data_IF_666868564291
#
_entry.id   IF_666868564291
#
_cell.length_a   1.000
_cell.length_b   1.000
_cell.length_c   1.000
_cell.angle_alpha   90.00
_cell.angle_beta   90.00
_cell.angle_gamma   90.00
#
_symmetry.space_group_name_H-M   'P 1'
#
loop_
_entity.id
_entity.type
_entity.pdbx_description
1 polymer ?
#
# COMPACT_ATOMS: atom_id res chain seq x y z
N UNK A 1 17.05 3.76 4.83
CA UNK A 1 17.19 4.66 3.87
C UNK A 1 15.17 5.46 3.61
N UNK A 2 15.01 6.81 3.49
CA UNK A 2 13.86 7.00 3.30
C UNK A 2 13.17 7.17 2.08
N UNK A 3 12.16 6.77 1.77
CA UNK A 3 11.79 6.43 0.09
C UNK A 3 11.95 8.13 -0.42
N UNK A 4 11.84 9.35 -0.48
CA UNK A 4 12.31 10.76 -0.73
C UNK A 4 13.69 10.63 -0.78
N UNK A 5 14.82 9.95 0.31
CA UNK A 5 16.29 10.01 -0.93
C UNK A 5 16.65 8.96 -1.53
N UNK A 6 15.91 7.79 -1.60
CA UNK A 6 16.20 6.99 -2.62
C UNK A 6 15.65 7.31 -3.94
N UNK A 7 14.47 8.40 -4.22
CA UNK A 7 14.20 9.48 -5.16
C UNK A 7 14.92 10.40 -5.58
N UNK A 8 15.49 10.71 -4.49
CA UNK A 8 16.18 11.88 -4.55
C UNK A 8 17.64 11.20 -5.42
N UNK A 9 18.32 10.38 -5.16
CA UNK A 9 19.83 9.91 -5.40
C UNK A 9 19.49 9.08 -6.30
N UNK A 10 17.98 8.70 -7.11
CA UNK A 10 17.92 8.27 -8.22
C UNK A 10 17.57 8.90 -9.52
N UNK A 11 18.37 10.60 -9.03
CA UNK A 11 18.47 11.73 -10.10
C UNK A 11 17.62 11.93 -11.49
N UNK A 12 16.03 11.45 -11.01
CA UNK A 12 15.60 10.86 -12.05
C UNK A 12 15.69 9.83 -12.72
N UNK A 13 15.96 8.90 -12.35
CA UNK A 13 15.80 7.50 -12.99
C UNK A 13 14.36 6.65 -12.39
N UNK A 14 13.76 6.33 -13.18
CA UNK A 14 12.81 5.46 -12.28
C UNK A 14 12.91 4.91 -12.06
N UNK A 15 12.81 4.38 -10.35
CA UNK A 15 12.85 3.29 -9.30
C UNK A 15 11.95 1.96 -9.27
N UNK A 16 11.86 0.61 -8.96
CA UNK A 16 11.38 -0.16 -8.59
C UNK A 16 11.05 -0.65 -7.32
N UNK A 17 9.88 -0.92 -7.00
CA UNK A 17 9.49 -1.29 -6.02
C UNK A 17 8.25 -1.85 -5.97
N UNK A 18 8.00 -2.76 -4.79
CA UNK A 18 6.94 -3.89 -5.03
C UNK A 18 5.92 -4.36 -3.61
N UNK A 19 4.68 -4.66 -3.49
CA UNK A 19 4.21 -4.67 -2.45
C UNK A 19 3.94 -6.26 -1.82
N UNK A 20 4.24 -7.01 -0.50
CA UNK A 20 3.66 -7.88 -0.74
C UNK A 20 3.06 -8.13 0.62
N UNK A 21 1.92 -9.96 0.81
CA UNK A 21 1.55 -10.10 1.43
C UNK A 21 1.93 -10.37 2.60
N UNK A 22 1.99 -10.91 3.96
CA UNK A 22 2.16 -11.30 4.80
C UNK A 22 1.91 -12.81 4.51
N UNK A 23 2.37 -14.47 4.80
CA UNK A 23 2.02 -15.36 5.03
C UNK A 23 1.22 -15.55 6.23
N UNK A 24 -0.28 -16.46 5.25
CA UNK A 24 -1.58 -16.85 6.82
C UNK A 24 -0.33 -17.50 7.83
N UNK A 25 -1.23 -17.27 8.89
CA UNK A 25 -1.22 -18.01 10.39
C UNK A 25 -0.47 -19.19 10.16
N UNK A 26 0.47 -19.98 10.55
CA UNK A 26 0.89 -21.83 9.98
C UNK A 26 1.57 -21.98 9.12
N UNK A 27 1.21 -21.01 7.95
CA UNK A 27 2.56 -21.11 6.73
C UNK A 27 4.14 -20.59 6.95
N UNK A 28 4.77 -21.75 6.86
CA UNK A 28 6.14 -21.32 6.82
C UNK A 28 7.08 -19.82 6.11
N UNK A 29 7.50 -19.20 6.79
CA UNK A 29 8.01 -18.03 6.32
C UNK A 29 8.78 -18.42 5.06
N UNK A 30 9.19 -18.99 4.77
CA UNK A 30 9.87 -19.28 3.12
C UNK A 30 9.30 -19.16 2.08
N UNK A 31 7.78 -19.68 2.32
CA UNK A 31 6.92 -19.30 1.01
C UNK A 31 6.78 -17.58 0.79
N UNK A 32 6.88 -16.92 2.00
CA UNK A 32 6.94 -15.35 2.02
C UNK A 32 8.61 -14.92 1.21
N UNK A 33 9.76 -15.90 1.44
CA UNK A 33 10.97 -15.27 0.66
C UNK A 33 10.71 -15.37 -0.10
N UNK A 34 10.31 -17.24 -0.67
CA UNK A 34 10.33 -17.60 -2.35
C UNK A 34 9.71 -16.55 -3.33
N UNK A 35 8.64 -15.73 -2.46
CA UNK A 35 8.01 -14.55 -3.26
C UNK A 35 8.47 -13.30 -3.32
N UNK A 36 10.07 -13.00 -2.99
CA UNK A 36 10.67 -11.77 -2.55
C UNK A 36 11.85 -11.87 -3.80
N UNK A 37 12.72 -13.45 -3.34
CA UNK A 37 13.60 -13.51 -4.16
C UNK A 37 14.20 -13.66 -5.52
N UNK A 38 13.03 -14.04 -6.04
CA UNK A 38 13.07 -14.00 -7.97
C UNK A 38 13.21 -12.34 -8.38
N UNK A 39 12.43 -11.18 -7.26
CA UNK A 39 12.93 -9.76 -7.97
C UNK A 39 13.93 -8.86 -7.76
N UNK A 40 14.94 -9.63 -6.07
CA UNK A 40 16.14 -8.97 -5.82
C UNK A 40 16.94 -8.73 -7.18
N UNK A 41 17.15 -9.29 -8.27
CA UNK A 41 18.05 -9.37 -9.08
C UNK A 41 17.61 -7.82 -9.93
N UNK A 42 16.42 -7.50 -9.83
CA UNK A 42 16.25 -6.09 -10.50
C UNK A 42 16.49 -4.63 -9.30
N UNK A 43 16.68 -5.06 -7.57
CA UNK A 43 17.30 -4.43 -7.57
C UNK A 43 16.41 -3.13 -6.32
N UNK A 44 14.93 -3.82 -6.53
CA UNK A 44 14.16 -3.08 -5.59
C UNK A 44 14.86 -2.23 -4.48
N UNK A 45 13.96 -1.01 -5.06
CA UNK A 45 14.38 0.52 -3.77
C UNK A 45 13.60 -0.15 -2.31
N UNK A 46 12.89 -0.71 -2.35
CA UNK A 46 12.08 -0.80 -1.42
C UNK A 46 10.73 -1.58 -1.27
N UNK A 47 10.39 -2.12 -0.59
CA UNK A 47 9.59 -3.48 -0.49
C UNK A 47 8.09 -2.82 0.45
N UNK A 48 7.16 -2.87 0.25
CA UNK A 48 6.24 -2.32 1.16
C UNK A 48 5.23 -3.31 1.39
N UNK A 49 5.03 -4.14 3.00
CA UNK A 49 4.68 -4.88 3.17
C UNK A 49 2.87 -4.69 4.10
N UNK A 50 2.11 -5.35 3.40
CA UNK A 50 0.39 -5.26 3.67
C UNK A 50 0.31 -5.44 5.39
N UNK A 51 -0.80 -4.62 5.59
CA UNK A 51 -1.14 -5.36 7.11
C UNK A 51 -2.51 -5.16 6.80
N UNK A 52 -2.92 -6.86 8.01
CA UNK A 52 -4.39 -6.99 7.97
C UNK A 52 -4.77 -7.22 9.10
N UNK A 53 -5.89 -6.17 9.51
CA UNK A 53 -6.24 -6.08 10.90
C UNK A 53 -7.06 -7.66 11.30
N UNK A 54 -7.12 -8.05 12.62
CA UNK A 54 -8.08 -9.33 13.77
C UNK A 54 -9.35 -8.65 12.65
N UNK A 55 -9.76 -10.01 12.52
CA UNK A 55 -11.29 -9.97 11.91
C UNK A 55 -12.17 -10.87 13.56
N UNK A 56 -13.22 -10.68 13.34
CA UNK A 56 -14.03 -11.45 14.49
C UNK A 56 -14.78 -12.95 13.44
N UNK A 57 -14.93 -13.47 14.00
CA UNK A 57 -15.38 -15.46 13.84
C UNK A 57 -16.17 -15.40 15.10
N UNK A 58 -17.75 -15.81 14.39
CA UNK A 58 -18.44 -15.95 15.44
C UNK A 58 -18.91 -17.51 15.69
N UNK A 59 -18.49 -18.51 16.38
CA UNK A 59 -18.86 -19.96 16.47
C UNK A 59 -20.11 -20.16 17.83
N UNK A 60 -20.90 -20.43 17.13
CA UNK A 60 -22.36 -21.25 18.01
C UNK A 60 -21.62 -22.05 18.89
N UNK A 61 -22.04 -22.39 20.33
CA UNK A 61 -22.04 -23.32 20.80
C UNK A 61 -22.90 -23.83 20.76
N UNK A 62 -23.08 -25.41 21.81
CA UNK A 62 -24.00 -26.16 21.80
C UNK A 62 -25.65 -25.55 22.37
N UNK A 63 -25.41 -24.65 23.60
CA UNK A 63 -26.75 -24.02 23.90
C UNK A 63 -26.89 -23.06 23.19
N UNK A 64 -26.85 -22.91 21.57
CA UNK A 64 -27.06 -21.73 20.72
C UNK A 64 -26.99 -20.02 20.95
N UNK A 65 -25.52 -19.93 21.80
CA UNK A 65 -25.05 -18.62 22.12
C UNK A 65 -23.75 -18.59 21.14
N UNK A 66 -23.93 -17.39 20.61
CA UNK A 66 -22.39 -16.87 19.63
C UNK A 66 -21.62 -16.05 20.67
N UNK A 67 -20.33 -17.06 20.34
CA UNK A 67 -18.82 -16.39 21.11
C UNK A 67 -18.65 -16.09 20.15
N UNK A 68 -17.76 -14.63 20.39
CA UNK A 68 -17.06 -13.88 19.07
C UNK A 68 -16.07 -14.05 19.57
N UNK A 69 -14.79 -14.57 18.70
CA UNK A 69 -13.70 -14.73 18.90
C UNK A 69 -12.86 -13.41 17.76
N UNK A 70 -11.69 -13.16 18.46
CA UNK A 70 -10.77 -12.26 17.39
C UNK A 70 -9.71 -13.16 16.89
N UNK A 71 -9.75 -12.90 15.70
CA UNK A 71 -8.92 -14.13 15.12
C UNK A 71 -8.23 -13.59 13.97
N UNK A 72 -6.68 -13.52 14.40
CA UNK A 72 -5.82 -12.94 13.38
C UNK A 72 -4.93 -13.77 12.37
N UNK A 73 -5.28 -13.75 11.31
CA UNK A 73 -4.71 -14.44 10.00
C UNK A 73 -3.36 -14.40 9.72
N UNK A 74 -2.94 -12.87 9.66
CA UNK A 74 -1.30 -12.88 9.48
C UNK A 74 -0.55 -12.67 10.27
N UNK A 75 0.44 -12.56 10.56
CA UNK A 75 1.57 -11.87 11.33
C UNK A 75 1.45 -10.42 11.04
N UNK A 76 1.95 -9.90 11.87
CA UNK A 76 2.42 -8.28 12.22
C UNK A 76 3.49 -7.90 11.19
N UNK A 77 3.20 -6.56 10.59
CA UNK A 77 4.50 -6.25 9.93
C UNK A 77 5.56 -5.82 10.25
N UNK A 78 5.67 -5.35 12.12
CA UNK A 78 6.83 -4.75 12.42
C UNK A 78 7.68 -5.91 11.97
N UNK A 79 7.51 -7.73 12.59
CA UNK A 79 8.37 -8.61 13.05
C UNK A 79 8.13 -8.99 10.81
N UNK A 80 7.49 -8.77 10.05
CA UNK A 80 8.04 -8.73 8.90
C UNK A 80 8.84 -7.94 8.09
N UNK A 81 8.75 -6.55 8.77
CA UNK A 81 9.51 -5.43 7.92
C UNK A 81 11.03 -6.07 8.27
N UNK A 82 11.49 -6.34 10.10
CA UNK A 82 12.67 -6.84 10.63
C UNK A 82 13.18 -7.56 9.90
N UNK A 83 12.24 -8.66 9.56
CA UNK A 83 12.83 -9.80 9.17
C UNK A 83 13.32 -9.62 7.36
N UNK A 84 12.46 -8.94 6.37
CA UNK A 84 12.95 -8.32 5.11
C UNK A 84 14.26 -7.37 5.68
N UNK A 85 14.52 -6.50 6.28
CA UNK A 85 15.58 -5.70 6.53
C UNK A 85 16.93 -6.47 6.67
N UNK A 86 16.42 -7.27 7.52
CA UNK A 86 17.71 -8.14 8.17
C UNK A 86 18.19 -8.98 7.10
N UNK A 87 17.31 -9.92 6.23
CA UNK A 87 17.57 -10.89 5.37
C UNK A 87 18.48 -9.89 4.45
N UNK A 88 17.75 -8.70 3.77
CA UNK A 88 18.03 -8.28 2.20
C UNK A 88 18.75 -6.90 2.59
N UNK A 89 18.79 -6.40 3.23
CA UNK A 89 18.98 -4.60 3.29
C UNK A 89 18.47 -4.27 2.66
N UNK A 90 17.46 -4.39 2.32
CA UNK A 90 16.29 -3.78 1.42
C UNK A 90 15.41 -3.01 2.84
N UNK A 91 14.88 -1.62 2.48
CA UNK A 91 14.11 -0.59 3.55
C UNK A 91 12.70 -1.38 3.07
N UNK A 92 11.97 -1.60 4.06
CA UNK A 92 11.07 -2.40 4.22
C UNK A 92 10.10 -1.45 4.76
N UNK A 93 8.90 -0.94 4.60
CA UNK A 93 7.86 -0.21 4.71
C UNK A 93 6.45 -1.22 4.98
N UNK A 94 6.61 -1.00 6.26
CA UNK A 94 5.28 -1.40 6.88
C UNK A 94 3.76 -0.88 6.60
N UNK A 95 2.88 -1.25 6.70
CA UNK A 95 1.35 -0.55 6.38
C UNK A 95 0.73 -0.14 8.03
N UNK A 96 0.76 0.94 8.39
CA UNK A 96 0.33 1.23 9.82
C UNK A 96 -1.69 1.93 8.84
N UNK A 97 -2.46 1.17 9.79
CA UNK A 97 -3.67 1.52 9.73
C UNK A 97 -4.79 2.33 10.50
N UNK A 98 -5.84 3.05 10.11
CA UNK A 98 -6.65 3.90 11.56
C UNK A 98 -7.23 1.99 12.15
N UNK A 99 -7.60 1.54 10.78
CA UNK A 99 -8.55 0.49 11.47
C UNK A 99 -7.68 -0.18 12.57
N UNK A 100 -8.63 -0.73 13.75
CA UNK A 100 -8.06 -1.71 14.69
C UNK A 100 -6.81 -1.23 15.34
N UNK A 101 -6.53 -0.05 15.47
CA UNK A 101 -5.69 0.42 16.71
C UNK A 101 -6.09 1.65 16.89
N UNK A 102 -6.18 1.99 18.83
CA UNK A 102 -6.49 2.77 18.81
C UNK A 102 -4.80 4.01 18.63
N UNK A 103 -4.91 5.06 19.21
CA UNK A 103 -3.64 6.52 19.24
C UNK A 103 -2.79 5.94 19.71
N UNK A 104 -2.82 5.02 21.08
CA UNK A 104 -2.02 4.48 22.16
C UNK A 104 -1.32 3.76 21.36
N UNK A 105 -2.23 2.24 20.90
CA UNK A 105 -1.49 1.15 20.11
C UNK A 105 -0.85 1.44 18.83
N UNK A 106 -1.27 2.59 18.31
CA UNK A 106 -0.53 3.39 16.55
C UNK A 106 0.77 3.62 17.35
N UNK A 107 1.15 4.54 18.61
CA UNK A 107 2.41 5.25 19.50
C UNK A 107 3.05 4.08 19.53
N UNK A 108 2.75 3.03 19.89
CA UNK A 108 3.65 1.47 20.80
C UNK A 108 4.55 0.82 19.47
N UNK A 109 3.35 0.75 18.21
CA UNK A 109 3.70 0.36 16.83
C UNK A 109 4.58 0.71 16.09
N UNK A 110 4.92 2.86 16.26
CA UNK A 110 5.70 3.12 15.79
C UNK A 110 6.68 3.24 16.60
N UNK A 111 6.92 3.19 17.62
CA UNK A 111 8.05 2.89 19.04
C UNK A 111 8.39 1.66 18.39
N UNK A 112 8.20 0.56 18.32
CA UNK A 112 8.48 -1.13 17.96
C UNK A 112 9.27 -0.73 16.96
N UNK A 113 8.74 0.00 15.92
CA UNK A 113 9.86 0.59 14.46
C UNK A 113 10.63 1.39 14.27
N UNK A 114 10.86 2.59 15.29
CA UNK A 114 12.42 2.91 15.87
C UNK A 114 12.75 2.16 16.19
N UNK A 115 13.08 1.67 17.03
CA UNK A 115 13.56 0.51 17.73
C UNK A 115 14.24 -0.10 16.87
N UNK A 116 13.58 -0.71 15.91
CA UNK A 116 14.09 -1.10 15.18
C UNK A 116 14.61 -1.00 13.67
N UNK A 117 15.09 0.23 13.61
CA UNK A 117 15.30 1.61 12.32
C UNK A 117 15.03 0.92 11.12
N UNK A 118 13.39 1.14 11.33
CA UNK A 118 12.31 1.25 10.32
C UNK A 118 11.60 2.76 10.22
N UNK A 119 12.45 3.40 9.16
CA UNK A 119 12.23 5.00 8.79
C UNK A 119 11.11 4.98 8.08
N UNK A 120 10.55 4.32 7.69
CA UNK A 120 9.16 4.27 6.19
C UNK A 120 8.53 4.00 6.73
N UNK A 121 7.04 4.22 6.87
CA UNK A 121 5.44 4.09 7.08
C UNK A 121 5.03 4.54 5.81
N UNK A 122 3.58 3.40 5.70
CA UNK A 122 2.60 3.70 5.26
C UNK A 122 1.27 3.77 5.45
N UNK A 123 0.83 5.45 5.50
CA UNK A 123 -0.39 5.33 6.28
C UNK A 123 -1.44 5.26 5.77
N UNK A 124 -2.48 4.83 6.29
CA UNK A 124 -3.88 4.00 5.42
C UNK A 124 -5.10 4.11 6.28
N UNK A 125 -6.34 5.05 5.84
CA UNK A 125 -7.52 4.46 7.02
C UNK A 125 -7.40 2.74 7.36
N UNK A 126 -7.41 1.96 6.02
CA UNK A 126 -7.69 0.61 5.93
C UNK A 126 -9.17 0.64 5.36
N UNK A 127 -9.34 -0.82 5.26
CA UNK A 127 -10.90 -1.20 4.88
C UNK A 127 -11.69 -1.13 5.93
N UNK A 128 -13.16 -1.06 5.35
CA UNK A 128 -14.50 -1.55 6.21
C UNK A 128 -14.08 -3.14 6.05
N UNK A 129 -14.41 -3.46 7.16
CA UNK A 129 -14.68 -5.04 7.88
C UNK A 129 -16.01 -5.50 6.64
N UNK A 130 -15.90 -6.92 6.63
CA UNK A 130 -16.95 -7.19 6.53
C UNK A 130 -17.95 -7.52 6.88
N UNK A 131 -17.90 -7.26 8.20
CA UNK A 131 -19.40 -7.33 9.26
C UNK A 131 -19.62 -6.18 9.08
N UNK A 132 -18.99 -4.64 8.41
CA UNK A 132 -19.75 -3.59 8.80
C UNK A 132 -19.86 -3.11 7.53
N UNK A 133 -20.75 -1.98 7.91
CA UNK A 133 -21.58 -1.30 6.50
C UNK A 133 -20.72 -0.05 5.97
N UNK A 134 -19.86 0.56 6.65
CA UNK A 134 -19.05 1.68 7.04
C UNK A 134 -17.94 1.60 8.07
N UNK A 135 -17.01 2.24 7.58
CA UNK A 135 -15.48 2.47 8.79
C UNK A 135 -16.06 2.60 10.02
N UNK A 136 -15.36 2.52 11.07
CA UNK A 136 -15.58 2.69 12.51
C UNK A 136 -13.91 2.77 12.73
N UNK A 137 -13.45 3.87 13.55
CA UNK A 137 -12.00 3.93 14.38
C UNK A 137 -12.43 2.95 15.59
N UNK A 138 -11.21 2.34 15.92
CA UNK A 138 -11.30 2.43 17.40
C UNK A 138 -11.64 3.51 18.36
N UNK A 139 -11.91 2.85 19.59
CA UNK A 139 -12.50 4.00 20.50
C UNK A 139 -10.87 4.45 20.59
N UNK A 140 -10.81 6.10 20.51
CA UNK A 140 -9.41 6.80 20.88
C UNK A 140 -8.53 6.66 19.69
N UNK A 141 -8.65 5.69 18.32
CA UNK A 141 -7.92 5.45 17.26
C UNK A 141 -8.28 6.41 16.14
N UNK A 142 -7.64 6.86 15.34
CA UNK A 142 -7.70 7.86 14.28
C UNK A 142 -9.30 7.07 13.46
N UNK A 143 -9.75 8.77 12.77
CA UNK A 143 -11.34 8.28 11.82
C UNK A 143 -10.45 8.15 10.30
N UNK A 144 -9.71 8.97 9.87
CA UNK A 144 -8.98 9.53 8.53
C UNK A 144 -7.08 9.32 8.60
N UNK A 145 -6.58 8.93 7.46
CA UNK A 145 -5.45 8.64 7.55
C UNK A 145 -4.61 10.26 7.45
N UNK A 146 -5.37 11.44 7.48
CA UNK A 146 -4.83 12.67 7.54
C UNK A 146 -4.29 12.73 9.27
N UNK A 147 -5.22 12.11 10.47
CA UNK A 147 -5.35 12.36 11.36
C UNK A 147 -3.99 11.37 11.99
N UNK A 148 -4.07 9.88 11.51
CA UNK A 148 -2.59 9.22 11.62
C UNK A 148 -1.23 9.69 11.32
N UNK A 149 -1.60 10.62 9.93
CA UNK A 149 -0.16 10.91 9.90
C UNK A 149 0.25 12.10 10.76
N UNK A 150 -1.13 13.02 10.80
CA UNK A 150 -0.28 13.87 12.13
C UNK A 150 0.09 13.51 13.14
N UNK A 151 -0.28 12.18 13.88
CA UNK A 151 0.21 11.41 14.71
C UNK A 151 1.70 11.32 14.60
N UNK A 152 1.76 10.40 13.31
CA UNK A 152 3.20 9.73 13.22
C UNK A 152 4.39 11.03 13.28
N UNK A 153 3.74 12.16 12.25
CA UNK A 153 4.63 13.56 12.36
C UNK A 153 4.83 14.33 13.91
N UNK A 154 3.81 14.04 14.78
CA UNK A 154 4.04 14.46 16.11
C UNK A 154 4.93 14.12 16.98
N UNK A 155 5.65 12.70 16.60
CA UNK A 155 6.13 11.79 17.12
C UNK A 155 7.23 12.12 16.15
N UNK A 156 7.49 12.59 14.98
CA UNK A 156 8.67 13.16 14.25
C UNK A 156 9.27 14.38 14.96
N UNK A 157 8.34 14.74 15.68
CA UNK A 157 8.38 16.36 16.24
C UNK A 157 8.95 16.25 17.86
N UNK A 158 8.72 14.67 18.45
CA UNK A 158 9.28 14.15 19.89
C UNK A 158 8.15 14.74 20.50
N UNK A 159 6.83 14.65 20.20
CA UNK A 159 5.65 14.65 20.80
C UNK A 159 4.63 13.33 20.69
N UNK A 160 4.66 13.38 22.17
CA UNK A 160 3.93 11.66 22.88
C UNK A 160 2.38 11.90 23.22
N UNK A 161 2.10 11.09 22.98
CA UNK A 161 0.38 10.89 23.72
C UNK A 161 0.78 10.81 25.46
N UNK A 162 1.68 10.35 26.21
CA UNK A 162 2.37 10.97 27.64
C UNK A 162 3.43 12.09 27.42
N UNK A 163 2.44 12.93 28.38
CA UNK A 163 3.05 14.52 28.10
C UNK A 163 4.38 14.29 29.67
N UNK A 164 3.95 13.48 30.15
CA UNK A 164 4.88 13.09 31.24
C UNK A 164 6.54 12.61 31.01
N UNK A 165 6.35 12.20 29.42
CA UNK A 165 8.00 11.95 29.15
C UNK A 165 9.04 12.72 29.13
N UNK A 166 10.04 12.58 30.12
CA UNK A 166 11.30 13.77 30.60
C UNK A 166 12.21 13.25 29.19
N UNK A 167 12.46 14.22 28.20
CA UNK A 167 13.29 14.09 27.46
C UNK A 167 13.12 13.87 26.40
N UNK A 168 12.02 13.39 25.69
CA UNK A 168 11.11 12.36 23.95
C UNK A 168 12.63 12.58 23.38
N UNK A 169 12.78 11.44 22.92
CA UNK A 169 13.12 11.27 21.67
C UNK A 169 12.23 11.56 20.13
N UNK A 170 12.63 12.55 19.40
CA UNK A 170 12.21 12.65 18.36
C UNK A 170 12.49 11.15 17.38
N UNK A 171 11.20 10.48 16.62
CA UNK A 171 11.55 9.83 15.41
C UNK A 171 11.55 10.08 14.19
N UNK A 172 11.39 9.58 13.38
CA UNK A 172 12.61 10.11 11.94
C UNK A 172 11.42 9.22 10.86
N UNK A 173 10.21 9.45 10.64
CA UNK A 173 9.32 8.56 9.86
C UNK A 173 9.47 9.18 8.65
N UNK A 174 9.77 8.62 7.43
CA UNK A 174 8.86 9.10 6.19
C UNK A 174 7.64 8.65 6.08
N UNK A 175 6.88 9.65 5.68
CA UNK A 175 4.91 9.05 5.59
C UNK A 175 4.74 9.24 4.47
N UNK A 176 4.17 7.70 3.75
CA UNK A 176 3.94 7.69 2.72
C UNK A 176 2.81 7.37 2.83
N UNK A 177 1.38 8.19 1.76
CA UNK A 177 -0.15 7.80 1.90
C UNK A 177 -0.70 7.00 0.67
N UNK A 178 -1.84 6.86 0.91
CA UNK A 178 -2.61 6.40 -0.31
C UNK A 178 -3.27 7.40 -1.36
N UNK A 179 -3.15 7.24 -2.66
CA UNK A 179 -4.04 8.31 -3.99
C UNK A 179 -4.57 7.61 -4.44
N UNK A 180 -5.43 8.21 -5.33
CA UNK A 180 -6.46 7.89 -5.96
C UNK A 180 -6.51 7.87 -7.64
N UNK A 181 -6.43 7.96 -8.61
CA UNK A 181 -6.54 8.07 -9.35
C UNK A 181 -8.04 8.41 -10.57
N UNK A 182 -8.74 7.34 -9.95
CA UNK A 182 -9.82 7.50 -10.24
C UNK A 182 -11.04 7.75 -9.56
N UNK A 183 -10.78 8.34 -8.00
CA UNK A 183 -10.90 8.59 -7.10
C UNK A 183 -11.61 7.63 -6.18
N UNK A 184 -11.85 8.23 -4.78
CA UNK A 184 -11.62 7.13 -3.76
C UNK A 184 -13.35 6.56 -3.96
N UNK A 185 -13.91 5.37 -3.16
CA UNK A 185 -15.28 5.21 -3.24
C UNK A 185 -15.82 6.22 -2.22
N UNK A 186 -15.62 6.44 -1.41
CA UNK A 186 -16.58 7.02 -0.07
C UNK A 186 -16.23 8.81 -0.77
N UNK A 187 -14.92 9.25 -1.54
CA UNK A 187 -15.42 10.48 -2.17
C UNK A 187 -16.39 11.06 -3.02
N UNK A 188 -16.92 12.21 -2.28
CA UNK A 188 -17.94 12.66 -3.54
C UNK A 188 -17.64 12.94 -4.83
N UNK A 189 -16.41 13.62 -4.94
CA UNK A 189 -16.12 13.77 -6.42
C UNK A 189 -14.63 13.27 -6.54
N UNK A 190 -13.82 13.97 -7.54
CA UNK A 190 -12.13 13.43 -7.44
C UNK A 190 -12.05 14.98 -6.89
N UNK A 191 -11.83 15.72 -7.14
CA UNK A 191 -11.54 17.43 -6.93
C UNK A 191 -11.69 17.32 -5.04
N UNK A 192 -12.67 16.91 -4.60
CA UNK A 192 -12.50 15.82 -3.06
C UNK A 192 -11.98 15.25 -2.61
N UNK A 193 -11.54 14.79 -3.45
CA UNK A 193 -10.21 13.00 -2.93
C UNK A 193 -8.71 13.88 -2.82
N UNK A 194 -8.90 14.66 -4.01
CA UNK A 194 -7.47 15.57 -4.54
C UNK A 194 -8.02 16.36 -2.92
N UNK A 195 -8.32 17.23 -2.75
CA UNK A 195 -8.22 18.11 -1.30
C UNK A 195 -8.29 17.14 -0.20
N UNK A 196 -8.91 16.07 -0.18
CA UNK A 196 -8.54 15.04 0.46
C UNK A 196 -6.66 14.60 0.75
N UNK A 197 -6.60 14.41 -0.06
CA UNK A 197 -4.91 14.03 -0.25
C UNK A 197 -4.02 15.46 -0.05
N UNK A 198 -4.36 16.38 -0.30
CA UNK A 198 -4.14 17.61 0.36
C UNK A 198 -3.81 18.18 1.50
N UNK A 199 -4.82 17.47 2.06
CA UNK A 199 -4.97 17.31 3.86
C UNK A 199 -3.76 16.47 4.35
N UNK A 200 -3.75 15.54 3.99
CA UNK A 200 -2.52 14.32 3.84
C UNK A 200 -1.44 15.01 4.23
N UNK A 201 -1.18 15.79 2.52
CA UNK A 201 0.34 16.07 2.73
C UNK A 201 0.18 17.32 3.91
N UNK A 202 -0.52 18.53 3.91
CA UNK A 202 -0.02 19.50 4.99
C UNK A 202 -0.06 18.62 6.44
N UNK A 203 -0.48 17.11 6.73
CA UNK A 203 -0.56 16.92 8.19
C UNK A 203 0.88 16.22 8.19
N UNK A 204 1.80 16.39 6.98
CA UNK A 204 2.88 16.10 7.07
C UNK A 204 3.51 14.71 6.46
N UNK A 205 2.81 14.30 5.43
CA UNK A 205 2.95 13.21 4.36
C UNK A 205 3.92 13.37 3.37
N UNK A 206 5.03 12.56 3.26
CA UNK A 206 5.94 12.54 2.46
C UNK A 206 5.95 12.22 0.87
N UNK A 207 5.22 11.29 0.62
CA UNK A 207 4.57 10.24 -0.74
C UNK A 207 3.78 10.29 -0.67
N UNK A 208 2.88 10.11 -2.01
CA UNK A 208 1.91 8.89 -2.10
C UNK A 208 2.24 7.84 -3.10
N UNK A 209 1.51 6.89 -2.60
CA UNK A 209 1.23 5.82 -3.57
C UNK A 209 0.02 5.55 -3.97
N UNK A 210 -0.27 4.93 -5.67
CA UNK A 210 -1.48 5.71 -6.15
C UNK A 210 -2.17 4.24 -5.91
N UNK A 211 -3.51 3.93 -6.00
CA UNK A 211 -4.33 2.96 -6.18
C UNK A 211 -4.32 2.42 -7.65
N UNK A 212 -4.31 1.25 -8.10
CA UNK A 212 -3.99 0.39 -8.97
C UNK A 212 -5.23 1.73 -10.05
N UNK A 213 -4.61 1.02 -11.40
CA UNK A 213 -4.88 1.91 -12.16
C UNK A 213 -4.73 1.07 -13.94
N UNK A 214 -5.50 1.50 -14.36
CA UNK A 214 -5.36 0.46 -16.33
C UNK A 214 -5.21 1.76 -17.44
N UNK A 215 -5.22 2.65 -17.08
CA UNK A 215 -5.45 3.95 -18.30
C UNK A 215 -4.58 5.15 -17.62
N UNK A 216 -3.37 4.68 -18.05
CA UNK A 216 -2.49 5.95 -17.34
C UNK A 216 -2.72 7.40 -18.33
N UNK A 217 -3.87 7.57 -18.84
CA UNK A 217 -4.41 9.26 -19.25
C UNK A 217 -4.90 9.53 -17.80
N UNK A 218 -5.72 8.69 -17.23
CA UNK A 218 -6.17 9.11 -15.65
C UNK A 218 -5.32 8.98 -14.79
N UNK A 219 -4.14 8.59 -14.50
CA UNK A 219 -2.65 8.69 -14.06
C UNK A 219 -2.49 9.93 -13.87
N UNK A 220 -2.25 10.30 -15.72
CA UNK A 220 -1.64 12.27 -15.74
C UNK A 220 -2.39 12.79 -15.26
N UNK A 221 -3.55 12.95 -15.88
CA UNK A 221 -4.46 13.75 -15.30
C UNK A 221 -4.67 13.91 -13.80
N UNK A 222 -4.72 12.92 -12.84
CA UNK A 222 -4.82 13.08 -11.15
C UNK A 222 -3.56 13.46 -11.34
N UNK A 223 -2.19 13.64 -11.38
CA UNK A 223 -0.80 13.82 -11.40
C UNK A 223 -1.13 15.66 -11.76
N UNK A 224 -1.66 15.87 -12.31
CA UNK A 224 -2.24 17.29 -13.07
C UNK A 224 -2.64 18.16 -12.12
N UNK A 225 -3.93 17.50 -11.51
CA UNK A 225 -5.05 18.36 -10.82
C UNK A 225 -4.29 18.31 -9.47
N UNK A 226 -3.56 17.12 -9.35
CA UNK A 226 -2.35 16.89 -7.66
C UNK A 226 -1.90 18.25 -7.97
N UNK A 227 -0.97 18.75 -8.85
CA UNK A 227 0.28 19.92 -9.16
C UNK A 227 -0.70 20.77 -8.75
N UNK A 228 -1.75 21.24 -9.72
CA UNK A 228 -2.97 22.49 -10.10
C UNK A 228 -3.37 23.08 -8.19
N UNK A 229 -3.35 21.64 -7.68
CA UNK A 229 -3.95 22.25 -5.94
C UNK A 229 -2.99 22.43 -4.96
N UNK A 230 -1.28 22.22 -5.71
CA UNK A 230 -0.39 22.77 -4.62
C UNK A 230 -0.10 21.63 -3.96
N UNK A 231 -0.09 19.84 -4.30
CA UNK A 231 0.36 18.70 -3.57
C UNK A 231 1.46 18.84 -4.53
N UNK A 232 2.77 18.68 -3.76
CA UNK A 232 4.15 18.82 -4.41
C UNK A 232 5.02 17.64 -3.86
N UNK A 233 4.46 16.46 -3.00
CA UNK A 233 5.10 15.69 -2.83
C UNK A 233 5.06 14.66 -3.90
N UNK A 234 6.08 13.63 -3.98
CA UNK A 234 6.03 12.59 -5.02
C UNK A 234 5.18 11.59 -5.58
N UNK A 235 4.51 10.96 -6.04
CA UNK A 235 3.04 10.35 -6.53
C UNK A 235 3.79 9.53 -7.37
N UNK A 236 3.61 8.43 -6.67
CA UNK A 236 3.72 7.39 -7.12
C UNK A 236 3.31 6.18 -7.93
N UNK A 237 3.14 5.59 -8.92
CA UNK A 237 1.65 5.09 -9.71
C UNK A 237 1.79 3.11 -9.13
N UNK A 238 0.71 2.61 -8.77
CA UNK A 238 0.87 1.62 -7.96
C UNK A 238 0.23 0.74 -9.55
N UNK A 239 0.75 -0.14 -9.44
CA UNK A 239 0.25 -1.09 -11.00
C UNK A 239 -0.07 -2.52 -10.26
N UNK A 240 -0.82 -3.07 -10.96
CA UNK A 240 -1.44 -4.67 -11.04
C UNK A 240 -1.30 -5.02 -12.40
N UNK A 241 -0.99 -6.31 -12.56
CA UNK A 241 -1.45 -6.98 -13.92
C UNK A 241 -2.40 -8.11 -13.59
N UNK A 242 -3.12 -8.18 -14.65
CA UNK A 242 -4.62 -9.02 -14.03
C UNK A 242 -4.18 -10.19 -14.78
N UNK A 243 -4.76 -11.37 -14.22
CA UNK A 243 -3.80 -12.78 -13.94
C UNK A 243 -5.33 -13.66 -13.90
N UNK A 244 -6.50 -13.05 -13.44
CA UNK A 244 -7.62 -14.09 -13.85
C UNK A 244 -8.64 -13.32 -14.67
N UNK A 245 -9.64 -14.13 -15.43
CA UNK A 245 -10.58 -13.59 -15.83
C UNK A 245 -11.64 -13.17 -15.07
N UNK A 246 -11.75 -13.36 -13.79
CA UNK A 246 -12.80 -12.99 -12.59
C UNK A 246 -12.74 -11.87 -12.15
N UNK A 247 -11.13 -10.87 -12.52
CA UNK A 247 -10.64 -9.80 -12.05
C UNK A 247 -11.47 -8.91 -12.55
N UNK A 248 -12.05 -9.18 -14.19
CA UNK A 248 -12.77 -7.73 -14.96
C UNK A 248 -14.06 -7.45 -13.85
N UNK A 249 -14.79 -8.56 -13.40
CA UNK A 249 -15.71 -8.10 -12.74
C UNK A 249 -15.13 -7.87 -11.15
N UNK A 250 -14.36 -8.45 -10.49
CA UNK A 250 -13.71 -7.72 -9.13
C UNK A 250 -13.15 -6.70 -8.85
N UNK A 251 -12.63 -6.60 -9.57
CA UNK A 251 -11.52 -5.05 -9.54
C UNK A 251 -12.35 -4.27 -9.56
N UNK A 252 -13.09 -3.76 -10.96
CA UNK A 252 -14.23 -1.91 -10.65
C UNK A 252 -15.27 -3.02 -9.77
N UNK A 253 -15.90 -3.56 -9.18
CA UNK A 253 -16.29 -3.78 -7.81
C UNK A 253 -16.11 -2.93 -6.74
N UNK A 254 -15.10 -3.85 -6.45
CA UNK A 254 -14.20 -3.87 -4.58
C UNK A 254 -13.47 -2.65 -4.74
N UNK A 255 -12.67 -1.71 -6.00
CA UNK A 255 -11.94 -1.17 -5.98
C UNK A 255 -11.94 0.56 -6.56
N UNK A 256 -13.17 0.07 -7.60
CA UNK A 256 -13.88 0.81 -8.32
C UNK A 256 -13.02 1.86 -9.32
N UNK A 257 -12.47 0.76 -10.05
CA UNK A 257 -11.45 1.47 -10.74
C UNK A 257 -12.06 1.08 -12.18
N UNK A 258 -11.71 1.72 -12.94
CA UNK A 258 -12.82 1.34 -14.65
C UNK A 258 -11.47 0.11 -15.08
N UNK A 259 -11.90 -0.20 -16.27
CA UNK A 259 -10.55 -1.20 -17.11
C UNK A 259 -11.38 -0.84 -18.29
N UNK A 260 -10.20 -0.41 -19.40
CA UNK A 260 -10.13 0.11 -20.60
C UNK A 260 -10.58 -0.71 -21.76
N UNK A 261 -11.49 -0.40 -22.74
CA UNK A 261 -12.79 -1.80 -23.53
C UNK A 261 -11.42 -2.59 -23.92
N UNK A 262 -9.88 -1.81 -24.56
CA UNK A 262 -9.26 -3.05 -25.70
C UNK A 262 -8.55 -3.82 -24.12
N UNK A 263 -8.71 -3.93 -23.51
CA UNK A 263 -7.89 -4.81 -22.30
C UNK A 263 -9.55 -5.42 -21.92
N UNK A 264 -10.41 -5.22 -21.71
CA UNK A 264 -11.59 -5.57 -21.09
C UNK A 264 -11.85 -7.37 -22.58
N UNK A 265 -11.59 -6.57 -23.71
CA UNK A 265 -11.90 -7.44 -24.94
C UNK A 265 -10.67 -8.36 -25.12
N UNK A 266 -9.83 -8.33 -25.01
CA UNK A 266 -8.66 -8.64 -25.08
C UNK A 266 -8.59 -10.09 -24.26
N UNK A 267 -8.43 -9.79 -23.07
CA UNK A 267 -9.20 -11.25 -21.98
C UNK A 267 -10.48 -11.56 -22.07
N UNK A 268 -11.10 -10.95 -22.60
CA UNK A 268 -12.46 -11.84 -22.85
C UNK A 268 -12.58 -12.69 -23.76
N UNK A 269 -11.65 -12.63 -25.00
CA UNK A 269 -11.21 -13.83 -26.23
C UNK A 269 -10.31 -14.41 -25.08
N UNK A 270 -9.70 -14.84 -24.41
CA UNK A 270 -8.70 -15.77 -24.11
C UNK A 270 -9.40 -17.26 -23.83
N UNK A 271 -8.85 -18.18 -23.95
CA UNK A 271 -9.93 -18.91 -23.78
C UNK A 271 -8.95 -20.47 -22.56
N UNK A 272 -7.45 -19.63 -22.06
CA UNK A 272 -7.13 -20.24 -21.20
C UNK A 272 -6.77 -19.49 -19.95
N UNK A 273 -6.52 -20.16 -18.82
CA UNK A 273 -5.61 -18.63 -18.05
C UNK A 273 -4.11 -17.99 -18.40
N UNK A 274 -3.93 -18.86 -18.35
CA UNK A 274 -2.63 -18.90 -19.71
C UNK A 274 -2.36 -17.27 -20.31
N UNK A 275 -3.22 -17.64 -21.04
CA UNK A 275 -3.49 -16.59 -21.98
C UNK A 275 -4.06 -14.97 -21.19
N UNK A 276 -4.85 -15.41 -20.42
CA UNK A 276 -5.10 -14.55 -19.47
C UNK A 276 -4.25 -13.68 -18.62
N UNK A 277 -3.24 -14.32 -18.14
CA UNK A 277 -1.95 -13.99 -17.76
C UNK A 277 -1.09 -13.23 -18.60
N UNK A 278 -0.79 -13.78 -19.84
CA UNK A 278 -0.31 -13.26 -20.76
C UNK A 278 -0.20 -11.67 -21.04
N UNK A 279 -1.62 -11.68 -21.13
CA UNK A 279 -2.28 -10.15 -21.77
C UNK A 279 -2.30 -8.98 -20.82
N UNK A 280 -2.55 -10.05 -19.36
CA UNK A 280 -2.32 -8.92 -18.51
C UNK A 280 -1.02 -8.14 -17.96
N UNK A 281 0.03 -9.10 -18.22
CA UNK A 281 1.34 -9.19 -18.54
C UNK A 281 1.82 -7.80 -19.36
N UNK A 282 1.54 -8.06 -20.19
CA UNK A 282 1.69 -7.20 -21.82
C UNK A 282 1.16 -6.11 -21.35
N UNK A 283 0.18 -5.84 -20.80
CA UNK A 283 -0.57 -4.94 -21.04
C UNK A 283 -0.40 -3.62 -19.51
N UNK A 284 0.45 -4.62 -18.29
CA UNK A 284 1.08 -4.02 -17.53
C UNK A 284 2.75 -3.88 -18.02
N UNK A 285 2.97 -4.09 -19.04
CA UNK A 285 4.47 -4.04 -19.76
C UNK A 285 4.14 -2.53 -20.21
N UNK A 286 3.10 -2.21 -20.69
CA UNK A 286 3.14 -1.37 -21.72
C UNK A 286 3.06 0.11 -21.37
N UNK A 287 1.70 0.18 -19.37
CA UNK A 287 1.64 0.56 -18.79
C UNK A 287 3.12 1.35 -17.89
N UNK A 288 3.54 0.45 -17.78
CA UNK A 288 5.15 0.81 -17.47
C UNK A 288 6.02 1.34 -18.15
N UNK A 289 6.49 1.19 -19.25
CA UNK A 289 7.00 1.51 -20.24
C UNK A 289 6.76 3.05 -20.87
N UNK A 290 5.55 3.24 -20.36
CA UNK A 290 5.06 4.43 -20.89
C UNK A 290 5.21 5.40 -19.82
N UNK A 291 4.64 5.09 -18.39
CA UNK A 291 4.76 5.37 -17.05
C UNK A 291 6.69 6.24 -17.22
N UNK A 292 7.29 5.29 -17.56
CA UNK A 292 9.00 5.36 -17.25
C UNK A 292 9.44 6.44 -17.98
N UNK A 293 8.79 6.27 -19.41
CA UNK A 293 9.45 7.38 -20.38
C UNK A 293 8.96 8.89 -19.63
N UNK A 294 7.61 9.10 -19.28
CA UNK A 294 6.90 10.12 -18.78
C UNK A 294 7.95 10.72 -17.49
N UNK A 295 8.54 9.62 -16.98
CA UNK A 295 9.91 10.13 -16.02
C UNK A 295 9.00 10.10 -14.62
N UNK A 296 8.09 8.84 -13.94
CA UNK A 296 7.71 8.88 -12.49
C UNK A 296 9.01 8.36 -11.71
N UNK A 297 8.41 8.98 -10.60
CA UNK A 297 9.65 8.55 -9.15
C UNK A 297 10.18 7.18 -8.98
N UNK A 298 8.80 6.48 -9.63
CA UNK A 298 8.98 4.33 -9.06
C UNK A 298 7.91 3.94 -10.11
N UNK A 299 8.07 3.28 -9.76
CA UNK A 299 6.97 2.03 -10.54
C UNK A 299 6.75 1.21 -9.16
N UNK A 300 5.89 0.81 -8.41
CA UNK A 300 4.63 0.09 -7.48
C UNK A 300 4.37 -0.73 -8.20
N UNK A 301 4.51 -2.39 -7.99
CA UNK A 301 3.39 -2.94 -8.33
C UNK A 301 3.21 -3.97 -6.83
N UNK A 302 1.87 -4.01 -7.39
CA UNK A 302 1.41 -4.74 -6.31
C UNK A 302 1.12 -6.32 -6.40
N UNK A 303 2.13 -7.11 -5.62
CA UNK A 303 2.48 -8.64 -6.29
C UNK A 303 1.64 -9.62 -6.02
N UNK A 304 0.73 -9.54 -4.97
CA UNK A 304 -0.21 -10.20 -4.12
C UNK A 304 0.69 -11.70 -3.68
N UNK A 305 1.87 -11.32 -3.00
CA UNK A 305 3.11 -12.45 -2.84
C UNK A 305 2.76 -13.50 -4.12
N UNK A 306 2.90 -13.09 -5.05
CA UNK A 306 3.13 -13.86 -6.84
C UNK A 306 4.06 -12.74 -7.40
N UNK A 307 5.13 -13.16 -7.40
CA UNK A 307 6.58 -12.18 -7.99
C UNK A 307 6.23 -12.82 -9.43
N UNK A 308 6.16 -13.72 -9.82
CA UNK A 308 6.08 -14.54 -11.19
C UNK A 308 5.87 -13.24 -12.53
N UNK A 309 4.54 -13.20 -12.16
CA UNK A 309 4.22 -11.66 -13.46
C UNK A 309 4.99 -10.31 -13.27
N UNK A 310 5.19 -9.99 -11.81
CA UNK A 310 6.04 -8.83 -11.79
C UNK A 310 7.31 -9.05 -12.81
N UNK A 311 8.05 -10.03 -12.25
CA UNK A 311 9.00 -10.61 -12.91
C UNK A 311 9.32 -10.58 -14.10
N UNK A 312 8.63 -10.96 -14.88
CA UNK A 312 8.53 -10.34 -16.59
C UNK A 312 8.44 -9.18 -16.99
N UNK A 313 7.21 -8.61 -16.63
CA UNK A 313 7.45 -6.94 -16.60
C UNK A 313 8.38 -5.98 -16.13
N UNK A 314 9.34 -6.52 -14.98
CA UNK A 314 10.20 -5.77 -14.71
C UNK A 314 11.75 -6.43 -15.16
N UNK A 315 11.82 -7.09 -15.57
CA UNK A 315 12.70 -7.61 -16.92
C UNK A 315 12.02 -7.17 -18.12
N UNK A 316 11.52 -6.46 -18.48
CA UNK A 316 11.12 -5.35 -20.28
C UNK A 316 11.73 -4.30 -19.39
N UNK A 317 11.39 -4.08 -18.23
CA UNK A 317 10.81 -2.35 -18.05
C UNK A 317 12.43 -1.90 -17.78
N UNK A 318 13.21 -2.56 -16.91
CA UNK A 318 14.29 -2.39 -15.93
C UNK A 318 15.91 -2.96 -16.65
#
# INVERSE_FOLDING_TARGET
MKVTEHIEKANGKTLFSFEILPPLKGQNINLFFDAIDPLLEYSPSFINVTYHREEYEYVEHENGLLERKVVRKRPGTVGICAAIQNRYHIDAIPHILCGGFSREETENFLIDLDFLEIDNVMALRGDVMKSETYFKPEKNGNAHASELVHQIKQMNDGIYLDHNIELPSPTNFCIGVAGYPEKHMEAASLHQDIMNLKKKQEAGADYVVTQMFFDNQKFFEFVDKCREEGITIPIIPGLKPITAKSQLSMLPYRFKVDLPDDLVIEITKCKTAADVKQVGIEWCTAQSKELKERGVPALHYYSMGRSEGVKQIVNEVF
#
